data_IF_295184549921
#
_entry.id   IF_295184549921
#
_cell.length_a   1.000
_cell.length_b   1.000
_cell.length_c   1.000
_cell.angle_alpha   90.00
_cell.angle_beta   90.00
_cell.angle_gamma   90.00
#
_symmetry.space_group_name_H-M   'P 1'
#
loop_
_entity.id
_entity.type
_entity.pdbx_description
1 polymer ?
#
# COMPACT_ATOMS: atom_id res chain seq x y z
N UNK A 1 -9.36 -13.25 -11.99
CA UNK A 1 -8.96 -12.58 -10.61
C UNK A 1 -10.28 -12.02 -10.20
N UNK A 2 -10.48 -11.60 -9.15
CA UNK A 2 -11.40 -10.67 -8.56
C UNK A 2 -10.50 -9.41 -8.86
N UNK A 3 -11.72 -8.07 -8.47
CA UNK A 3 -11.02 -6.35 -8.02
C UNK A 3 -9.99 -6.52 -7.51
N UNK A 4 -10.18 -7.50 -6.37
CA UNK A 4 -9.43 -7.36 -5.09
C UNK A 4 -7.77 -7.94 -5.50
N UNK A 5 -7.74 -8.62 -5.76
CA UNK A 5 -6.62 -9.75 -6.71
C UNK A 5 -5.92 -8.68 -7.36
N UNK A 6 -6.68 -7.99 -8.54
CA UNK A 6 -6.15 -7.03 -9.29
C UNK A 6 -5.55 -5.95 -8.45
N UNK A 7 -6.13 -5.15 -7.45
CA UNK A 7 -6.00 -4.18 -6.50
C UNK A 7 -4.60 -4.93 -5.77
N UNK A 8 -4.65 -5.99 -5.25
CA UNK A 8 -3.35 -6.36 -4.33
C UNK A 8 -1.81 -6.20 -5.40
N UNK A 9 -2.05 -6.58 -6.63
CA UNK A 9 -0.83 -7.24 -7.67
C UNK A 9 -0.84 -5.37 -8.27
N UNK A 10 -1.30 -5.08 -8.30
CA UNK A 10 -1.20 -3.37 -9.14
C UNK A 10 -0.68 -2.07 -7.71
N UNK A 11 -0.72 -2.67 -6.69
CA UNK A 11 -0.27 -2.01 -5.38
C UNK A 11 1.38 -2.89 -5.08
N UNK A 12 1.23 -4.38 -5.42
CA UNK A 12 2.63 -4.68 -5.12
C UNK A 12 3.73 -4.09 -6.47
N UNK A 13 3.00 -4.45 -7.51
CA UNK A 13 4.17 -3.82 -8.78
C UNK A 13 4.45 -2.58 -8.93
N UNK A 14 3.36 -1.08 -8.16
CA UNK A 14 3.41 0.01 -7.57
C UNK A 14 4.86 -0.33 -6.86
N UNK A 15 4.78 -0.59 -5.99
CA UNK A 15 5.66 -0.68 -4.37
C UNK A 15 7.29 -0.80 -5.22
N UNK A 16 7.21 -1.66 -6.26
CA UNK A 16 8.56 -1.84 -6.74
C UNK A 16 8.84 -0.56 -7.68
N UNK A 17 8.46 -0.03 -8.22
CA UNK A 17 8.71 0.88 -8.75
C UNK A 17 9.01 1.86 -8.17
N UNK A 18 8.25 2.74 -6.82
CA UNK A 18 8.35 3.37 -5.63
C UNK A 18 9.61 3.05 -5.21
N UNK A 19 9.92 1.55 -4.94
CA UNK A 19 11.42 1.51 -4.41
C UNK A 19 12.27 2.34 -5.71
N UNK A 20 12.60 1.29 -6.57
CA UNK A 20 13.58 1.92 -7.49
C UNK A 20 13.88 3.45 -7.71
N UNK A 21 12.71 4.46 -7.16
CA UNK A 21 12.38 5.90 -6.92
C UNK A 21 13.08 6.46 -5.65
N UNK A 22 13.18 5.46 -4.76
CA UNK A 22 12.69 6.04 -3.15
C UNK A 22 14.99 5.77 -3.08
N UNK A 23 15.02 4.31 -3.25
CA UNK A 23 15.64 3.91 -3.12
C UNK A 23 16.91 3.49 -4.23
N UNK A 24 16.75 3.35 -5.02
CA UNK A 24 17.65 3.12 -6.60
C UNK A 24 17.99 1.83 -6.30
N UNK A 25 16.76 0.75 -5.96
CA UNK A 25 16.98 -1.07 -5.73
C UNK A 25 15.73 -1.49 -4.43
N UNK A 26 15.94 -1.88 -4.29
CA UNK A 26 15.36 -2.89 -3.30
C UNK A 26 14.45 -3.43 -3.40
N UNK A 27 13.59 -3.59 -4.82
CA UNK A 27 12.12 -3.37 -5.33
C UNK A 27 11.50 -5.15 -4.63
N UNK A 28 12.62 -6.28 -4.98
CA UNK A 28 11.77 -7.06 -4.01
C UNK A 28 11.74 -7.18 -2.42
N UNK A 29 12.54 -6.37 -1.98
CA UNK A 29 12.83 -6.13 -0.51
C UNK A 29 11.57 -5.02 -0.10
N UNK A 30 10.82 -3.98 -0.89
CA UNK A 30 9.63 -3.41 -1.07
C UNK A 30 8.77 -3.83 -1.54
N UNK A 31 8.70 -4.90 -2.51
CA UNK A 31 7.35 -5.79 -2.47
C UNK A 31 6.92 -6.46 -1.21
N UNK A 32 7.79 -7.08 -1.00
CA UNK A 32 7.83 -8.18 0.57
C UNK A 32 7.20 -7.50 1.89
N UNK A 33 8.10 -6.06 2.02
CA UNK A 33 7.17 -5.22 2.49
C UNK A 33 5.95 -4.72 2.57
N UNK A 34 5.34 -4.95 1.88
CA UNK A 34 4.51 -4.01 0.72
C UNK A 34 2.79 -4.93 0.90
N UNK A 35 3.52 -6.67 0.02
CA UNK A 35 2.63 -7.42 0.55
C UNK A 35 2.28 -8.13 2.10
N UNK A 36 3.40 -7.82 3.25
CA UNK A 36 3.16 -8.25 4.24
C UNK A 36 2.13 -6.92 5.15
N UNK A 37 2.34 -5.76 4.48
CA UNK A 37 1.00 -4.60 4.97
C UNK A 37 0.11 -5.78 4.78
N UNK A 38 -0.02 -5.57 2.73
CA UNK A 38 -1.45 -5.92 2.34
C UNK A 38 -2.17 -6.76 3.18
N UNK A 39 -0.97 -7.74 3.49
CA UNK A 39 -1.74 -9.39 3.99
C UNK A 39 -2.28 -9.11 5.90
N UNK A 40 -1.57 -8.15 6.24
CA UNK A 40 -1.76 -7.89 7.54
C UNK A 40 -3.02 -6.96 7.60
N UNK A 41 -3.81 -6.06 6.80
CA UNK A 41 -4.54 -5.65 6.36
C UNK A 41 -5.63 -6.02 5.69
N UNK A 42 -5.88 -7.05 5.38
CA UNK A 42 -6.29 -7.60 4.26
C UNK A 42 -8.11 -7.77 4.42
N UNK A 43 -8.24 -7.77 5.52
CA UNK A 43 -9.58 -8.09 6.06
C UNK A 43 -10.50 -6.39 5.70
N UNK A 44 -9.37 -5.47 6.53
CA UNK A 44 -9.94 -4.50 6.51
C UNK A 44 -10.03 -3.94 5.02
N UNK A 45 -8.69 -4.26 4.23
CA UNK A 45 -9.02 -3.40 2.63
C UNK A 45 -10.61 -3.89 1.86
N UNK A 46 -10.33 -5.30 2.34
CA UNK A 46 -11.47 -6.09 1.39
C UNK A 46 -12.60 -5.19 1.88
N UNK A 47 -12.95 -5.16 3.15
CA UNK A 47 -14.00 -4.60 3.65
C UNK A 47 -14.31 -2.83 2.99
N UNK A 48 -13.40 -2.47 3.09
CA UNK A 48 -13.46 -0.82 2.94
C UNK A 48 -13.53 -0.64 1.09
N UNK A 49 -12.39 -1.53 -0.01
CA UNK A 49 -12.88 -1.20 -0.91
C UNK A 49 -14.65 -1.86 -1.41
N UNK A 50 -14.60 -2.71 -0.96
CA UNK A 50 -16.22 -3.13 -1.20
C UNK A 50 -17.32 -1.93 -0.85
N UNK A 51 -17.01 -1.44 0.28
CA UNK A 51 -18.25 -0.26 0.76
C UNK A 51 -17.95 0.80 -0.31
N UNK A 52 -16.61 1.62 -0.37
CA UNK A 52 -15.97 2.33 -1.31
C UNK A 52 -16.90 2.07 -2.88
N UNK A 53 -17.02 0.60 -3.39
CA UNK A 53 -16.99 0.21 -4.72
C UNK A 53 -18.83 0.51 -4.95
N UNK A 54 -19.58 0.76 -3.33
CA UNK A 54 -20.95 0.82 -3.61
C UNK A 54 -21.54 2.27 -2.85
N UNK A 55 -20.42 3.07 -2.96
CA UNK A 55 -20.66 4.44 -2.62
C UNK A 55 -20.80 4.45 -0.93
N UNK A 56 -21.07 3.86 0.16
CA UNK A 56 -21.25 3.61 0.98
C UNK A 56 -20.47 4.49 2.07
N UNK A 57 -19.32 4.44 1.22
CA UNK A 57 -18.03 5.44 1.97
C UNK A 57 -17.46 6.65 0.77
N UNK A 58 -17.19 7.67 1.23
CA UNK A 58 -16.62 8.55 0.22
C UNK A 58 -14.96 8.21 0.11
N UNK A 59 -14.58 8.84 -1.10
CA UNK A 59 -13.34 8.42 -1.08
C UNK A 59 -12.40 8.70 -0.30
N UNK A 60 -12.86 10.17 0.34
CA UNK A 60 -11.76 10.68 1.75
C UNK A 60 -12.21 9.69 2.66
N UNK A 61 -13.03 9.36 3.17
CA UNK A 61 -13.51 8.40 4.29
C UNK A 61 -12.28 7.07 4.45
N UNK A 62 -12.41 6.45 2.77
CA UNK A 62 -11.78 5.32 2.71
C UNK A 62 -9.69 6.09 2.49
N UNK A 63 -9.64 6.96 1.75
CA UNK A 63 -8.09 7.58 2.48
C UNK A 63 -8.24 7.90 3.67
N UNK A 64 -8.61 7.98 4.64
CA UNK A 64 -8.74 8.41 6.31
C UNK A 64 -8.04 6.66 7.05
N UNK A 65 -9.03 6.40 6.30
CA UNK A 65 -8.97 4.73 7.26
C UNK A 65 -7.35 4.03 6.54
N UNK A 66 -7.29 4.46 5.51
CA UNK A 66 -6.05 3.61 5.20
C UNK A 66 -4.32 4.56 5.65
N UNK A 67 -5.07 5.78 6.04
CA UNK A 67 -3.93 6.23 5.84
C UNK A 67 -3.78 6.22 8.07
N UNK A 68 -4.62 5.97 8.79
CA UNK A 68 -4.55 5.54 9.64
C UNK A 68 -3.84 4.02 10.03
N UNK A 69 -3.66 3.28 9.28
CA UNK A 69 -2.60 2.06 9.18
C UNK A 69 -1.43 2.50 8.48
N UNK A 70 -0.93 3.99 8.23
CA UNK A 70 0.75 4.31 7.81
C UNK A 70 1.31 3.69 9.43
N UNK A 71 1.09 4.11 10.09
CA UNK A 71 2.04 3.65 11.19
C UNK A 71 2.54 2.30 11.82
N UNK A 72 1.25 1.63 11.06
CA UNK A 72 1.17 0.19 11.70
C UNK A 72 1.96 -0.52 9.89
N UNK A 73 2.28 -0.10 9.44
CA UNK A 73 3.23 -0.41 7.99
C UNK A 73 5.03 -0.81 8.38
N UNK A 74 4.78 -2.14 8.93
CA UNK A 74 6.35 -2.28 9.67
C UNK A 74 7.16 -2.60 8.38
N UNK A 75 8.30 -2.39 8.28
CA UNK A 75 8.93 -2.24 7.10
C UNK A 75 10.13 -2.81 6.91
N UNK A 76 9.86 -4.11 7.48
CA UNK A 76 11.16 -4.89 8.23
C UNK A 76 12.26 -5.61 7.19
N UNK A 77 11.95 -5.63 6.09
CA UNK A 77 12.76 -6.42 5.08
C UNK A 77 13.62 -5.18 4.60
N UNK A 78 12.92 -4.09 4.34
CA UNK A 78 13.98 -2.34 4.14
C UNK A 78 14.78 -2.09 5.11
N UNK A 79 14.18 -2.42 6.39
CA UNK A 79 15.05 -2.02 7.51
C UNK A 79 16.39 -3.30 8.08
N UNK A 80 16.45 -3.59 7.59
CA UNK A 80 17.26 -4.96 8.04
C UNK A 80 17.91 -4.74 6.53
N UNK A 81 17.94 -4.22 5.34
CA UNK A 81 18.14 -3.98 4.51
C UNK A 81 19.53 -2.39 4.93
N UNK A 82 19.25 -1.81 5.95
CA UNK A 82 19.65 -0.41 6.02
C UNK A 82 19.34 0.83 5.54
N UNK A 83 18.38 0.66 4.92
CA UNK A 83 17.84 1.82 4.30
C UNK A 83 17.54 3.01 6.08
N UNK A 84 18.09 4.33 5.55
CA UNK A 84 17.87 5.12 6.46
C UNK A 84 16.35 5.66 6.98
N UNK A 85 16.07 5.78 7.94
CA UNK A 85 14.57 6.40 8.30
C UNK A 85 13.72 7.14 7.40
N UNK A 86 14.83 8.03 6.88
CA UNK A 86 14.19 9.31 5.92
C UNK A 86 13.84 8.40 4.78
N UNK A 87 14.31 7.70 4.61
CA UNK A 87 13.94 7.10 3.09
C UNK A 87 13.10 5.88 3.36
N UNK A 88 12.90 5.27 4.70
CA UNK A 88 11.87 4.40 4.93
C UNK A 88 10.44 5.13 4.98
N UNK A 89 10.40 6.49 5.71
CA UNK A 89 9.10 7.19 5.76
C UNK A 89 8.65 7.89 4.33
N UNK A 90 9.69 8.34 3.61
CA UNK A 90 9.11 8.45 2.15
C UNK A 90 8.72 7.42 1.76
N UNK A 91 9.55 6.21 1.73
CA UNK A 91 8.44 4.80 1.32
C UNK A 91 6.99 4.52 1.78
N UNK A 92 6.92 4.64 3.02
CA UNK A 92 5.62 4.54 3.70
C UNK A 92 4.56 5.16 3.42
N UNK A 93 5.05 6.44 2.98
CA UNK A 93 4.04 7.67 2.38
C UNK A 93 3.67 7.51 1.57
N UNK A 94 4.87 7.21 0.80
CA UNK A 94 4.21 6.49 -0.86
C UNK A 94 3.18 5.26 -0.84
N UNK A 95 3.67 3.75 0.05
CA UNK A 95 3.31 2.79 -0.14
C UNK A 95 2.13 3.46 0.01
N UNK A 96 1.44 4.45 1.13
CA UNK A 96 -0.41 4.76 1.81
C UNK A 96 -0.76 5.40 0.25
N UNK A 97 -0.08 5.98 -0.30
CA UNK A 97 -0.60 7.08 -0.86
C UNK A 97 -1.20 6.03 -2.26
N UNK A 98 0.04 5.34 -3.05
CA UNK A 98 -0.49 4.02 -3.86
C UNK A 98 -1.62 3.18 -3.42
N UNK A 99 -1.37 2.84 -2.33
CA UNK A 99 -2.76 2.23 -1.56
C UNK A 99 -3.89 2.97 -2.33
N UNK A 100 -4.07 4.13 -1.70
CA UNK A 100 -5.38 4.84 -2.36
C UNK A 100 -5.51 4.98 -3.90
N UNK A 101 -4.72 5.34 -4.22
CA UNK A 101 -4.96 5.44 -5.59
C UNK A 101 -5.24 4.68 -6.58
N UNK A 102 -4.57 3.41 -5.87
CA UNK A 102 -5.03 2.02 -6.43
C UNK A 102 -6.33 1.83 -6.55
N UNK A 103 -6.96 2.19 -5.29
CA UNK A 103 -8.25 1.19 -4.71
C UNK A 103 -9.20 2.43 -5.54
N UNK A 104 -8.58 3.77 -5.99
CA UNK A 104 -10.01 4.83 -6.64
C UNK A 104 -9.74 3.91 -7.64
N UNK A 105 -8.65 3.72 -8.80
CA UNK A 105 -8.73 3.47 -10.01
C UNK A 105 -9.34 2.23 -10.47
N UNK A 106 -9.30 1.21 -9.27
CA UNK A 106 -9.89 -0.36 -9.20
C UNK A 106 -11.04 -0.43 -9.12
N UNK A 107 -11.62 0.56 -8.32
CA UNK A 107 -13.13 0.03 -7.49
C UNK A 107 -14.57 1.10 -7.97
N UNK A 108 -13.23 2.52 -8.48
CA UNK A 108 -14.71 3.52 -8.79
C UNK A 108 -14.19 3.72 -10.29
#
# INVERSE_FOLDING_TARGET
MSKFDEFVNAVLNGARDLAVVVFNGLEDSAKDDAKAFLEKFEADLKRWTKLLAVEEITERDFADLVHAKKALAELHVLTRAGVSLTRLERFRSGLIDLVIDTAFKVFL
#
